data_IF_097417725751
#
_entry.id   IF_097417725751
#
_cell.length_a   1.000
_cell.length_b   1.000
_cell.length_c   1.000
_cell.angle_alpha   90.00
_cell.angle_beta   90.00
_cell.angle_gamma   90.00
#
_symmetry.space_group_name_H-M   'P 1'
#
loop_
_entity.id
_entity.type
_entity.pdbx_description
1 polymer ?
#
# COMPACT_ATOMS: atom_id res chain seq x y z
N UNK A 1 -4.81 -28.90 -8.10
CA UNK A 1 -5.28 -28.37 -7.96
C UNK A 1 -5.15 -28.56 -5.87
N UNK A 2 -5.19 -27.57 -5.62
CA UNK A 2 -5.08 -27.36 -3.96
C UNK A 2 -3.88 -28.13 -3.04
N UNK A 3 -2.95 -26.72 -2.32
CA UNK A 3 -1.90 -27.47 -2.05
C UNK A 3 -2.51 -27.02 -0.30
N UNK A 4 -2.45 -27.93 0.51
CA UNK A 4 -1.70 -27.63 2.04
C UNK A 4 -2.72 -26.25 2.81
N UNK A 5 -3.86 -26.66 3.05
CA UNK A 5 -4.59 -25.45 3.63
C UNK A 5 -4.92 -25.89 5.50
N UNK A 6 -3.37 -27.33 5.54
CA UNK A 6 -3.50 -27.40 7.29
C UNK A 6 -2.73 -27.21 8.41
N UNK A 7 -1.85 -26.10 7.89
CA UNK A 7 -0.69 -25.40 8.53
C UNK A 7 -1.39 -24.28 9.06
N UNK A 8 -2.24 -23.32 8.96
CA UNK A 8 -3.06 -22.34 9.44
C UNK A 8 -3.71 -22.46 10.99
N UNK A 9 -3.30 -21.93 11.82
CA UNK A 9 -3.55 -21.00 13.20
C UNK A 9 -5.28 -21.20 12.86
N UNK A 10 -6.14 -21.99 13.20
CA UNK A 10 -7.75 -21.69 13.74
C UNK A 10 -7.80 -20.84 13.65
N UNK A 11 -8.89 -19.89 12.52
CA UNK A 11 -9.28 -18.70 13.46
C UNK A 11 -10.12 -18.90 14.63
N UNK A 12 -9.26 -17.38 14.97
CA UNK A 12 -10.24 -16.95 16.10
C UNK A 12 -11.42 -16.60 16.38
N UNK A 13 -11.95 -16.20 14.69
CA UNK A 13 -13.53 -15.47 15.07
C UNK A 13 -14.06 -16.12 13.81
N UNK A 14 -15.35 -16.50 14.04
CA UNK A 14 -16.53 -16.87 13.00
C UNK A 14 -17.46 -15.89 12.21
N UNK A 15 -16.95 -14.62 12.78
CA UNK A 15 -17.72 -13.20 12.47
C UNK A 15 -17.27 -13.19 10.60
N UNK A 16 -18.15 -12.58 9.77
CA UNK A 16 -18.25 -12.12 8.50
C UNK A 16 -16.91 -11.47 7.70
N UNK A 17 -15.80 -11.15 9.11
CA UNK A 17 -14.29 -10.01 9.48
C UNK A 17 -13.66 -11.17 9.41
N UNK A 18 -13.64 -12.37 9.69
CA UNK A 18 -12.91 -13.67 10.21
C UNK A 18 -11.69 -14.19 8.68
N UNK A 19 -11.09 -12.69 8.42
CA UNK A 19 -9.80 -12.80 7.76
C UNK A 19 -8.62 -13.98 8.32
N UNK A 20 -7.91 -14.19 7.92
CA UNK A 20 -6.39 -14.53 8.29
C UNK A 20 -5.66 -13.42 8.75
N UNK A 21 -4.86 -13.34 9.82
CA UNK A 21 -4.43 -12.18 10.62
C UNK A 21 -3.09 -11.92 9.26
N UNK A 22 -2.34 -12.60 8.64
CA UNK A 22 -1.03 -12.77 8.20
C UNK A 22 -1.17 -13.06 6.79
N UNK A 23 -2.31 -13.03 5.91
CA UNK A 23 -3.00 -12.64 4.37
C UNK A 23 -3.09 -11.06 3.85
N UNK A 24 -2.37 -11.16 2.70
CA UNK A 24 -2.02 -9.75 2.26
C UNK A 24 -3.77 -9.60 2.08
N UNK A 25 -4.04 -8.39 2.35
CA UNK A 25 -4.90 -7.60 1.49
C UNK A 25 -5.13 -7.49 0.14
N UNK A 26 -5.68 -8.36 -0.48
CA UNK A 26 -6.00 -8.55 -2.15
C UNK A 26 -5.31 -7.35 -2.81
N UNK A 27 -5.13 -6.02 -1.91
CA UNK A 27 -4.71 -4.62 -3.21
C UNK A 27 -3.55 -4.67 -2.82
N UNK A 28 -2.66 -5.04 -1.89
CA UNK A 28 -1.07 -4.79 -2.03
C UNK A 28 -0.32 -6.64 -1.46
N UNK A 29 -0.59 -6.65 -3.11
CA UNK A 29 0.54 -8.00 -3.34
C UNK A 29 1.98 -7.50 -2.72
N UNK A 30 3.15 -8.29 -2.84
CA UNK A 30 4.50 -7.79 -2.68
C UNK A 30 4.21 -7.53 -4.38
N UNK A 31 4.66 -6.14 -4.66
CA UNK A 31 5.17 -6.11 -6.18
C UNK A 31 5.95 -4.69 -5.77
N UNK A 32 7.11 -4.18 -6.92
CA UNK A 32 7.21 -3.28 -6.96
C UNK A 32 6.58 -2.43 -7.71
N UNK A 33 6.23 -0.94 -6.89
CA UNK A 33 5.19 0.09 -7.48
C UNK A 33 5.44 0.52 -9.03
N UNK A 34 4.91 0.71 -9.61
CA UNK A 34 5.29 1.03 -10.95
C UNK A 34 5.36 2.83 -11.24
N UNK A 35 6.64 2.45 -11.03
CA UNK A 35 7.30 4.00 -10.70
C UNK A 35 7.48 4.89 -12.48
N UNK A 36 6.58 4.19 -13.18
CA UNK A 36 6.72 3.98 -14.99
C UNK A 36 6.18 5.86 -15.43
N UNK A 37 5.90 6.46 -14.23
CA UNK A 37 5.31 7.49 -14.47
C UNK A 37 5.74 8.43 -14.56
N UNK A 38 5.52 9.50 -15.82
CA UNK A 38 5.95 10.65 -16.36
C UNK A 38 6.44 11.85 -14.99
N UNK A 39 7.70 12.38 -14.84
CA UNK A 39 7.72 13.03 -13.90
C UNK A 39 6.81 14.55 -14.02
N UNK A 40 5.96 15.20 -13.05
CA UNK A 40 5.22 16.22 -12.51
C UNK A 40 6.45 17.39 -12.63
N UNK A 41 5.99 18.08 -13.95
CA UNK A 41 6.76 19.50 -14.39
C UNK A 41 5.90 20.35 -13.82
N UNK A 42 6.58 21.32 -12.87
CA UNK A 42 6.53 22.38 -12.10
C UNK A 42 6.93 23.73 -12.72
N UNK A 43 6.32 24.88 -12.79
CA UNK A 43 7.18 25.74 -13.25
C UNK A 43 7.35 26.51 -11.35
N UNK A 44 8.27 27.60 -12.45
CA UNK A 44 9.15 28.39 -11.43
C UNK A 44 8.89 28.90 -10.14
N UNK A 45 7.41 29.28 -10.64
CA UNK A 45 6.81 30.20 -9.26
C UNK A 45 5.90 28.95 -8.51
N UNK A 46 5.58 27.80 -9.17
CA UNK A 46 4.95 26.76 -8.19
C UNK A 46 6.18 26.23 -7.01
N UNK A 47 7.28 26.45 -7.72
CA UNK A 47 8.50 25.23 -7.41
C UNK A 47 9.04 26.19 -6.01
N UNK A 48 8.65 28.12 -6.37
CA UNK A 48 9.06 28.75 -4.77
C UNK A 48 8.11 28.78 -3.81
N UNK A 49 6.70 28.42 -4.38
CA UNK A 49 5.56 28.40 -3.41
C UNK A 49 5.94 27.21 -2.65
N UNK A 50 6.10 26.04 -3.06
CA UNK A 50 6.61 24.83 -2.04
C UNK A 50 7.60 25.33 -1.41
N UNK A 51 8.56 25.33 -1.81
CA UNK A 51 9.69 26.08 -0.79
C UNK A 51 9.47 26.52 0.13
N UNK A 52 8.61 27.35 -0.16
CA UNK A 52 7.88 28.77 1.49
C UNK A 52 7.61 27.69 2.07
N UNK A 53 6.26 27.05 1.92
CA UNK A 53 5.65 26.21 2.53
C UNK A 53 6.28 25.29 3.39
N UNK A 54 7.37 24.56 2.82
CA UNK A 54 8.23 23.53 3.53
C UNK A 54 8.64 23.62 4.41
N UNK A 55 9.58 25.24 4.36
CA UNK A 55 10.65 26.26 5.09
C UNK A 55 9.43 26.63 6.15
N UNK A 56 8.25 27.04 6.45
CA UNK A 56 7.29 27.35 7.61
C UNK A 56 6.86 26.40 8.34
N UNK A 57 7.20 24.81 7.93
CA UNK A 57 6.87 23.60 8.99
C UNK A 57 7.97 24.17 10.02
#
# INVERSE_FOLDING_TARGET
MVQDDDERPAPISNGPNARPKDETIAQTGPGLPDDSSPPVAVDEDEAKRIEEKIRSI
#
